data_IF_569240879803
#
_entry.id   IF_569240879803
#
_cell.length_a   1.000
_cell.length_b   1.000
_cell.length_c   1.000
_cell.angle_alpha   90.00
_cell.angle_beta   90.00
_cell.angle_gamma   90.00
#
_symmetry.space_group_name_H-M   'P 1'
#
loop_
_entity.id
_entity.type
_entity.pdbx_description
1 polymer ?
#
# COMPACT_ATOMS: atom_id res chain seq x y z
N UNK A 1 -43.24 -11.46 -2.79
CA UNK A 1 -43.01 -10.90 -1.93
C UNK A 1 -41.60 -11.30 -1.94
N UNK A 2 -40.67 -10.06 -2.11
CA UNK A 2 -39.48 -10.62 -2.34
C UNK A 2 -38.86 -10.05 -0.88
N UNK A 3 -38.68 -10.65 -0.65
CA UNK A 3 -37.79 -10.57 1.57
C UNK A 3 -36.05 -9.65 0.19
N UNK A 4 -36.34 -8.25 0.76
CA UNK A 4 -34.85 -7.59 -0.13
C UNK A 4 -34.46 -7.68 1.33
N UNK A 5 -33.53 -8.78 1.52
CA UNK A 5 -32.51 -9.20 2.55
C UNK A 5 -31.26 -7.79 2.79
N UNK A 6 -31.28 -7.35 3.41
CA UNK A 6 -31.21 -6.60 3.71
C UNK A 6 -29.14 -6.69 4.06
N UNK A 7 -28.84 -6.25 2.72
CA UNK A 7 -26.96 -7.02 2.65
C UNK A 7 -26.65 -6.02 3.31
N UNK A 8 -25.94 -6.71 4.39
CA UNK A 8 -25.17 -5.70 5.12
C UNK A 8 -23.58 -5.25 4.58
N UNK A 9 -23.96 -4.12 3.72
CA UNK A 9 -22.62 -3.67 3.14
C UNK A 9 -21.79 -2.48 4.07
N UNK A 10 -22.25 -2.25 5.26
CA UNK A 10 -22.26 -1.29 6.32
C UNK A 10 -20.64 -1.54 6.73
N UNK A 11 -19.38 -1.43 5.47
CA UNK A 11 -18.03 -0.51 5.03
C UNK A 11 -18.18 0.75 4.74
N UNK A 12 -18.62 1.41 4.88
CA UNK A 12 -18.55 3.03 4.32
C UNK A 12 -17.17 3.25 3.72
N UNK A 13 -17.00 3.38 2.40
CA UNK A 13 -15.72 3.33 1.40
C UNK A 13 -14.82 4.74 2.27
N UNK A 14 -15.65 5.68 2.89
CA UNK A 14 -14.94 6.16 3.60
C UNK A 14 -14.19 6.09 4.90
N UNK A 15 -15.18 4.89 5.57
CA UNK A 15 -14.19 4.40 6.90
C UNK A 15 -13.53 3.67 6.33
N UNK A 16 -13.03 3.10 4.96
CA UNK A 16 -12.04 2.33 4.09
C UNK A 16 -10.63 3.24 3.86
N UNK A 17 -11.33 4.78 3.19
CA UNK A 17 -9.87 5.55 2.29
C UNK A 17 -9.36 5.84 3.32
N UNK A 18 -9.93 6.33 5.16
CA UNK A 18 -9.48 7.20 6.14
C UNK A 18 -8.47 5.93 7.22
N UNK A 19 -8.43 4.10 6.55
CA UNK A 19 -8.02 3.72 7.14
C UNK A 19 -6.40 3.89 7.00
N UNK A 20 -5.25 3.58 8.47
CA UNK A 20 -4.32 3.66 8.15
C UNK A 20 -3.01 2.80 6.90
N UNK A 21 -3.74 1.92 6.71
CA UNK A 21 -3.02 1.26 5.71
C UNK A 21 -3.25 2.08 4.51
N UNK A 22 -4.59 2.09 4.08
CA UNK A 22 -4.09 2.90 2.99
C UNK A 22 -3.83 4.32 2.68
N UNK A 23 -3.81 5.13 3.49
CA UNK A 23 -3.22 6.92 4.10
C UNK A 23 -1.39 6.25 4.07
N UNK A 24 -1.25 5.16 4.47
CA UNK A 24 0.63 4.88 4.84
C UNK A 24 0.54 4.45 2.34
N UNK A 25 0.22 3.90 2.05
CA UNK A 25 0.31 3.77 0.66
C UNK A 25 0.23 4.55 -0.25
N UNK A 26 -0.45 5.51 -0.40
CA UNK A 26 -0.78 6.83 -0.91
C UNK A 26 0.04 7.49 -0.57
N UNK A 27 0.50 7.99 0.50
CA UNK A 27 1.77 8.71 1.36
C UNK A 27 2.96 8.57 0.33
N UNK A 28 3.41 7.08 0.76
CA UNK A 28 4.66 6.49 -0.14
C UNK A 28 4.30 6.87 -1.52
N UNK A 29 3.48 6.07 -2.03
CA UNK A 29 3.37 5.83 -3.76
C UNK A 29 3.70 7.60 -4.13
N UNK A 30 2.64 8.15 -3.33
CA UNK A 30 2.48 9.71 -3.89
C UNK A 30 3.85 10.79 -3.20
N UNK A 31 4.88 10.49 -2.83
CA UNK A 31 5.89 10.87 -2.17
C UNK A 31 6.65 10.60 -3.24
N UNK A 32 7.24 8.69 -4.23
CA UNK A 32 8.02 8.33 -4.86
C UNK A 32 7.76 9.50 -6.48
N UNK A 33 6.56 9.83 -6.32
CA UNK A 33 6.45 10.47 -7.82
C UNK A 33 6.39 12.13 -7.38
N UNK A 34 6.93 12.50 -6.54
CA UNK A 34 7.17 13.71 -6.09
C UNK A 34 5.91 14.61 -5.79
N UNK A 35 5.05 13.75 -5.64
CA UNK A 35 3.75 14.23 -5.48
C UNK A 35 3.29 14.48 -3.87
N UNK A 36 2.40 15.36 -3.09
CA UNK A 36 2.06 16.34 -1.83
C UNK A 36 0.77 15.17 -1.19
N UNK A 37 1.59 13.61 -0.87
CA UNK A 37 0.56 12.65 -1.13
C UNK A 37 -0.43 12.80 0.35
N UNK A 38 -0.56 14.23 1.01
CA UNK A 38 -1.27 14.13 2.38
C UNK A 38 -2.43 15.20 1.31
N UNK A 39 -2.31 15.86 0.39
CA UNK A 39 -3.28 16.83 -0.19
C UNK A 39 -3.96 15.70 -1.21
N UNK A 40 -3.51 15.03 -2.11
CA UNK A 40 -4.00 13.93 -2.56
C UNK A 40 -4.78 12.86 -2.16
N UNK A 41 -4.42 12.45 -0.86
CA UNK A 41 -5.28 11.46 0.25
C UNK A 41 -6.48 12.29 0.62
N UNK A 42 -6.57 13.75 0.80
CA UNK A 42 -7.40 14.51 1.16
C UNK A 42 -8.50 14.74 0.08
N UNK A 43 -8.16 15.06 -1.15
CA UNK A 43 -9.02 14.75 -2.43
C UNK A 43 -9.37 13.39 -2.65
N UNK A 44 -8.69 12.54 -2.76
CA UNK A 44 -9.55 11.28 -2.64
C UNK A 44 -10.50 11.03 -1.38
N UNK A 45 -10.53 10.83 -0.13
CA UNK A 45 -11.31 11.16 0.58
C UNK A 45 -12.67 11.54 0.58
N UNK A 46 -12.35 13.02 -0.32
CA UNK A 46 -13.80 14.24 -0.82
C UNK A 46 -14.07 13.63 -1.26
N UNK A 47 -13.71 12.74 -2.21
CA UNK A 47 -14.34 12.51 -3.58
C UNK A 47 -15.14 11.32 -3.21
N UNK A 48 -14.33 10.35 -2.50
CA UNK A 48 -15.50 8.81 -2.06
C UNK A 48 -16.32 9.29 -1.04
N UNK A 49 -16.53 10.46 -0.40
CA UNK A 49 -17.47 11.11 0.59
C UNK A 49 -18.62 11.40 -0.42
N UNK A 50 -18.31 12.23 -1.22
CA UNK A 50 -19.33 12.58 -2.65
C UNK A 50 -19.59 11.67 -3.42
N UNK A 51 -18.97 10.56 -3.70
CA UNK A 51 -19.57 9.37 -4.32
C UNK A 51 -20.66 8.67 -3.45
N UNK A 52 -20.27 8.71 -2.32
CA UNK A 52 -21.39 7.94 -1.29
C UNK A 52 -22.53 8.81 -1.34
N UNK A 53 -22.31 10.21 -1.06
CA UNK A 53 -23.67 10.73 -0.57
C UNK A 53 -24.26 10.74 -1.97
N UNK A 54 -23.82 10.63 -2.84
CA UNK A 54 -24.65 10.43 -4.16
C UNK A 54 -25.12 9.01 -4.40
N UNK A 55 -24.60 8.34 -3.98
CA UNK A 55 -25.26 6.41 -3.34
C UNK A 55 -26.29 6.68 -2.69
N UNK A 56 -26.43 7.13 -1.60
CA UNK A 56 -27.42 7.35 -0.79
C UNK A 56 -28.61 8.31 -1.37
N UNK A 57 -28.46 9.43 -2.03
CA UNK A 57 -29.52 10.11 -2.53
C UNK A 57 -29.81 9.39 -3.30
N UNK A 58 -29.52 8.28 -4.51
CA UNK A 58 -29.89 7.84 -5.44
C UNK A 58 -29.97 6.44 -5.27
N UNK A 59 -30.47 6.05 -4.09
CA UNK A 59 -31.04 4.68 -3.43
C UNK A 59 -31.43 3.74 -4.32
N UNK A 60 -32.34 4.21 -5.27
CA UNK A 60 -33.39 3.68 -6.41
C UNK A 60 -32.69 3.53 -7.94
N UNK A 61 -31.95 4.19 -7.79
CA UNK A 61 -31.19 4.41 -9.63
C UNK A 61 -30.79 3.24 -9.89
N UNK A 62 -31.17 3.01 -11.44
CA UNK A 62 -29.70 2.18 -12.02
C UNK A 62 -28.63 2.18 -12.13
N UNK A 63 -27.99 3.49 -11.52
CA UNK A 63 -26.91 3.96 -11.97
C UNK A 63 -25.73 3.41 -10.63
N UNK A 64 -26.53 3.17 -9.20
CA UNK A 64 -26.07 2.86 -8.08
C UNK A 64 -25.25 1.58 -8.28
N UNK A 65 -25.65 0.34 -9.50
CA UNK A 65 -24.62 -0.95 -9.03
C UNK A 65 -23.14 -0.27 -10.29
N UNK A 66 -23.27 0.34 -10.83
CA UNK A 66 -22.27 1.64 -11.84
C UNK A 66 -20.98 1.96 -10.80
N UNK A 67 -21.83 3.09 -9.57
CA UNK A 67 -21.03 3.35 -8.61
C UNK A 67 -20.51 2.18 -7.37
N UNK A 68 -21.20 1.57 -7.30
CA UNK A 68 -20.37 0.67 -6.51
C UNK A 68 -19.65 -0.36 -6.58
N UNK A 69 -19.45 -0.75 -8.54
CA UNK A 69 -18.29 -1.47 -8.94
C UNK A 69 -17.19 -0.17 -9.00
N UNK A 70 -17.81 0.97 -9.10
CA UNK A 70 -16.33 1.79 -9.40
C UNK A 70 -15.15 1.88 -7.87
N UNK A 71 -16.36 2.16 -6.73
CA UNK A 71 -15.28 1.88 -5.26
C UNK A 71 -14.76 0.72 -5.18
N UNK A 72 -15.47 -0.38 -5.28
CA UNK A 72 -15.05 -1.74 -5.46
C UNK A 72 -13.32 -1.64 -6.67
N UNK A 73 -13.56 -1.25 -7.65
CA UNK A 73 -12.81 -1.01 -8.57
C UNK A 73 -11.47 -0.44 -7.78
N UNK A 74 -11.77 0.90 -7.56
CA UNK A 74 -10.89 1.49 -6.84
C UNK A 74 -10.36 1.16 -5.68
N UNK A 75 -10.65 0.63 -4.91
CA UNK A 75 -10.42 -0.53 -4.02
C UNK A 75 -9.78 -1.60 -4.09
N UNK A 76 -9.82 -2.01 -5.21
CA UNK A 76 -8.89 -2.93 -5.79
C UNK A 76 -7.50 -2.90 -5.84
N UNK A 77 -7.36 -1.66 -6.88
CA UNK A 77 -6.32 -0.67 -7.35
C UNK A 77 -5.51 -0.58 -6.17
N UNK A 78 -5.92 0.41 -4.97
CA UNK A 78 -4.86 0.61 -4.25
C UNK A 78 -4.45 -0.36 -3.41
N UNK A 79 -5.42 -1.74 -3.18
CA UNK A 79 -4.47 -2.95 -2.82
C UNK A 79 -3.32 -3.45 -3.53
N UNK A 80 -3.51 -3.29 -4.73
CA UNK A 80 -2.50 -4.27 -5.97
C UNK A 80 -1.49 -2.84 -6.02
N UNK A 81 -1.82 -1.82 -5.25
CA UNK A 81 -0.22 -1.07 -5.24
C UNK A 81 0.16 -1.01 -4.13
N UNK A 82 -0.38 -1.39 -3.12
CA UNK A 82 0.09 -2.34 -1.55
C UNK A 82 1.20 -3.51 -1.89
N UNK A 83 0.99 -4.14 -2.66
CA UNK A 83 1.38 -5.49 -3.74
C UNK A 83 2.89 -4.79 -4.02
N UNK A 84 2.74 -4.10 -4.91
CA UNK A 84 3.94 -3.58 -5.67
C UNK A 84 4.96 -2.81 -5.12
N UNK A 85 4.66 -1.83 -4.11
CA UNK A 85 4.88 -1.11 -2.83
C UNK A 85 5.59 -1.80 -1.93
N UNK A 86 5.06 -3.01 -1.60
CA UNK A 86 6.01 -4.04 -0.78
C UNK A 86 7.16 -4.96 -1.59
N UNK A 87 6.81 -5.05 -2.38
CA UNK A 87 7.96 -5.57 -3.43
C UNK A 87 8.93 -4.73 -3.51
N UNK A 88 8.77 -3.45 -3.49
CA UNK A 88 10.09 -2.72 -4.12
C UNK A 88 10.82 -2.23 -2.62
N UNK A 89 9.69 -2.09 -1.24
CA UNK A 89 10.72 -1.99 -0.09
C UNK A 89 10.99 -3.52 0.42
N UNK A 90 11.13 -4.70 0.36
CA UNK A 90 11.75 -5.84 0.44
C UNK A 90 12.78 -6.08 -0.88
N UNK A 91 12.96 -5.29 -1.90
CA UNK A 91 13.84 -5.71 -2.67
C UNK A 91 15.25 -4.62 -2.06
N UNK A 92 14.81 -3.61 -1.61
CA UNK A 92 15.37 -2.22 -1.64
C UNK A 92 16.36 -2.89 0.15
N UNK A 93 15.30 -3.33 0.67
CA UNK A 93 16.02 -4.06 1.90
C UNK A 93 16.79 -5.25 1.44
N UNK A 94 16.57 -6.13 0.61
CA UNK A 94 17.71 -6.95 0.16
C UNK A 94 19.14 -6.87 0.12
N UNK A 95 19.10 -5.75 -1.05
CA UNK A 95 20.49 -4.86 -1.36
C UNK A 95 20.67 -4.13 -0.45
N UNK A 96 20.49 -3.59 0.61
CA UNK A 96 21.32 -2.92 2.07
C UNK A 96 21.37 -4.10 2.26
N UNK A 97 20.85 -4.74 3.05
CA UNK A 97 21.73 -6.08 3.46
C UNK A 97 22.91 -6.84 2.67
N UNK A 98 22.59 -7.20 1.50
CA UNK A 98 23.99 -7.77 0.58
C UNK A 98 24.83 -7.17 0.61
N UNK A 99 24.51 -5.60 0.41
CA UNK A 99 26.01 -4.57 0.05
C UNK A 99 26.89 -4.53 1.35
N UNK A 100 26.59 -5.43 2.47
CA UNK A 100 27.31 -4.86 3.40
C UNK A 100 28.35 -5.79 3.84
N UNK A 101 29.57 -5.24 3.67
CA UNK A 101 30.42 -6.71 3.99
C UNK A 101 30.84 -7.00 4.95
N UNK A 102 31.21 -8.62 4.98
CA UNK A 102 31.91 -9.67 5.80
C UNK A 102 33.53 -8.85 6.56
N UNK A 103 33.12 -7.49 6.47
CA UNK A 103 34.45 -7.48 7.19
C UNK A 103 34.71 -8.09 8.62
N UNK A 104 35.08 -9.04 9.11
CA UNK A 104 35.15 -9.60 9.86
C UNK A 104 35.61 -11.27 10.22
N UNK A 105 36.02 -11.67 8.81
CA UNK A 105 37.27 -12.75 8.48
C UNK A 105 38.22 -13.04 8.27
N UNK A 106 39.16 -11.99 9.01
CA UNK A 106 39.85 -12.38 8.49
C UNK A 106 41.56 -11.95 9.81
N UNK A 107 41.13 -12.45 10.58
CA UNK A 107 42.09 -12.29 11.46
C UNK A 107 41.59 -13.12 12.80
N UNK A 108 41.68 -14.75 12.26
CA UNK A 108 42.74 -15.90 12.97
C UNK A 108 42.70 -16.92 12.72
N UNK A 109 44.07 -17.04 11.96
CA UNK A 109 43.97 -18.98 11.55
C UNK A 109 45.31 -18.57 10.81
N UNK A 110 46.69 -17.61 10.06
CA UNK A 110 47.50 -18.29 9.58
C UNK A 110 48.74 -18.44 10.78
N UNK A 111 49.22 -19.65 10.25
CA UNK A 111 50.39 -20.21 11.66
C UNK A 111 51.93 -19.03 10.87
N UNK A 112 52.79 -19.25 11.75
CA UNK A 112 53.71 -18.33 10.80
C UNK A 112 54.53 -19.53 10.15
N UNK A 113 54.91 -18.75 9.20
CA UNK A 113 55.63 -19.72 7.69
C UNK A 113 57.15 -19.00 8.92
N UNK A 114 57.70 -20.75 9.29
CA UNK A 114 58.95 -20.76 9.59
C UNK A 114 60.12 -20.17 8.53
N UNK A 115 60.82 -19.27 8.53
CA UNK A 115 62.06 -18.61 8.42
C UNK A 115 62.95 -20.05 8.85
N UNK A 116 63.47 -20.51 8.32
CA UNK A 116 64.78 -21.08 8.24
C UNK A 116 65.35 -20.68 8.15
N UNK A 117 66.58 -19.83 8.74
CA UNK A 117 67.58 -18.97 8.55
C UNK A 117 68.71 -19.91 8.16
N UNK A 118 69.64 -19.82 7.62
CA UNK A 118 71.49 -20.64 6.99
C UNK A 118 70.85 -21.72 6.62
#
# INVERSE_FOLDING_TARGET
MAEVAAVGWGISAVGWVVSPIITKILNKGFSYLGFHGSEKLKQLQTKVLQLELVLEAVEESPHRGRLEEWLQQLRSAVYEAEDILDDIEYHRLERQISSQPDDNLESNGRPPRRRNLV
#
